data_IF_897643418342
#
_entry.id   IF_897643418342
#
_cell.length_a   1.000
_cell.length_b   1.000
_cell.length_c   1.000
_cell.angle_alpha   90.00
_cell.angle_beta   90.00
_cell.angle_gamma   90.00
#
_symmetry.space_group_name_H-M   'P 1'
#
loop_
_entity.id
_entity.type
_entity.pdbx_description
1 polymer ?
#
# COMPACT_ATOMS: atom_id res chain seq x y z
N UNK A 1 -0.31 -16.06 -13.39
CA UNK A 1 1.05 -14.77 -12.33
C UNK A 1 1.08 -15.95 -11.14
N UNK A 2 2.15 -16.22 -10.50
CA UNK A 2 2.71 -16.88 -8.99
C UNK A 2 1.28 -16.11 -8.41
N UNK A 3 0.81 -16.95 -7.10
CA UNK A 3 0.08 -16.81 -6.19
C UNK A 3 0.85 -15.57 -5.68
N UNK A 4 0.17 -14.22 -5.06
CA UNK A 4 0.43 -13.19 -4.40
C UNK A 4 1.21 -13.48 -2.72
N UNK A 5 2.13 -13.08 -2.59
CA UNK A 5 2.42 -13.52 -1.22
C UNK A 5 2.95 -12.16 0.06
N UNK A 6 3.21 -10.96 -0.86
CA UNK A 6 3.25 -10.02 -0.03
C UNK A 6 2.61 -8.58 -0.38
N UNK A 7 1.62 -8.26 1.02
CA UNK A 7 0.81 -6.96 0.33
C UNK A 7 1.67 -5.47 1.08
N UNK A 8 2.10 -4.75 0.29
CA UNK A 8 2.87 -3.41 0.43
C UNK A 8 1.29 -2.80 0.86
N UNK A 9 1.24 -1.51 2.25
CA UNK A 9 0.47 -0.92 2.43
C UNK A 9 1.08 0.47 3.11
N UNK A 10 0.06 1.20 2.31
CA UNK A 10 0.45 2.65 2.05
C UNK A 10 -0.38 3.99 2.84
N UNK A 11 -0.06 4.92 3.49
CA UNK A 11 -1.13 5.29 3.90
C UNK A 11 -0.26 6.60 5.45
N UNK A 12 -1.61 7.54 6.15
CA UNK A 12 -0.94 8.70 6.64
C UNK A 12 0.39 8.15 8.12
N UNK A 13 1.04 9.06 7.77
CA UNK A 13 2.15 8.08 8.89
C UNK A 13 1.66 8.98 10.47
N UNK A 14 0.90 10.01 10.37
CA UNK A 14 0.27 10.52 12.16
C UNK A 14 -1.50 10.11 12.28
N UNK A 15 -1.63 9.05 11.68
CA UNK A 15 -2.94 8.14 11.90
C UNK A 15 -2.34 7.76 13.52
N UNK A 16 -3.12 8.40 14.10
CA UNK A 16 -3.46 7.25 15.97
C UNK A 16 -4.41 6.37 15.63
N UNK A 17 -4.37 6.07 16.67
CA UNK A 17 -5.09 4.42 16.95
C UNK A 17 -6.84 4.86 17.31
N UNK A 18 -6.72 5.94 17.59
CA UNK A 18 -8.57 6.18 17.73
C UNK A 18 -9.28 6.75 15.95
N UNK A 19 -8.53 7.10 14.97
CA UNK A 19 -8.69 7.43 14.15
C UNK A 19 -8.90 5.90 13.11
N UNK A 20 -10.19 5.74 12.09
CA UNK A 20 -10.74 4.91 11.50
C UNK A 20 -9.48 4.71 10.57
N UNK A 21 -8.84 5.22 9.96
CA UNK A 21 -7.84 4.73 8.95
C UNK A 21 -6.74 3.99 9.70
N UNK A 22 -6.84 4.23 10.88
CA UNK A 22 -5.84 3.54 11.33
C UNK A 22 -6.54 1.78 12.12
N UNK A 23 -7.56 2.18 12.34
CA UNK A 23 -8.62 0.63 12.87
C UNK A 23 -8.67 -0.22 11.66
N UNK A 24 -8.52 0.58 10.30
CA UNK A 24 -8.85 -0.36 8.87
C UNK A 24 -7.44 -1.13 8.34
N UNK A 25 -6.63 0.12 8.77
CA UNK A 25 -5.34 -0.83 8.04
C UNK A 25 -4.80 -1.70 8.99
N UNK A 26 -5.01 -1.74 10.32
CA UNK A 26 -4.76 -2.54 11.48
C UNK A 26 -5.52 -4.09 11.15
N UNK A 27 -7.14 -4.02 10.81
CA UNK A 27 -7.89 -5.00 10.73
C UNK A 27 -7.66 -5.55 8.76
N UNK A 28 -7.37 -4.88 8.32
CA UNK A 28 -6.66 -5.01 7.32
C UNK A 28 -5.50 -6.25 6.88
N UNK A 29 -4.85 -5.46 7.38
CA UNK A 29 -3.37 -6.25 7.67
C UNK A 29 -3.12 -7.63 8.62
N UNK A 30 -4.26 -6.93 9.50
CA UNK A 30 -4.54 -8.50 10.28
C UNK A 30 -5.46 -9.79 8.97
N UNK A 31 -6.47 -9.43 8.82
CA UNK A 31 -6.79 -10.20 8.37
C UNK A 31 -6.39 -10.67 6.73
N UNK A 32 -5.27 -10.01 6.09
CA UNK A 32 -4.01 -10.38 5.33
C UNK A 32 -2.85 -11.95 5.78
N UNK A 33 -3.07 -11.33 7.27
CA UNK A 33 -1.95 -12.36 7.91
C UNK A 33 -2.48 -13.33 8.05
N UNK A 34 -3.63 -13.53 8.53
CA UNK A 34 -4.36 -14.48 8.47
C UNK A 34 -4.76 -15.33 7.62
N UNK A 35 -4.88 -15.07 6.30
CA UNK A 35 -4.28 -16.05 5.31
C UNK A 35 -3.35 -15.83 4.59
N UNK A 36 -2.37 -15.87 5.02
CA UNK A 36 -1.22 -15.63 4.74
C UNK A 36 -0.12 -14.95 4.31
N UNK A 37 -0.56 -13.89 3.99
CA UNK A 37 0.59 -13.05 2.97
C UNK A 37 1.01 -12.51 4.03
N UNK A 38 2.15 -11.57 3.36
CA UNK A 38 3.66 -11.06 4.47
C UNK A 38 2.60 -9.51 3.87
N UNK A 39 3.27 -8.77 4.99
CA UNK A 39 2.79 -7.64 4.88
C UNK A 39 4.00 -6.83 4.64
N UNK A 40 4.23 -5.56 4.13
CA UNK A 40 5.26 -4.86 3.78
C UNK A 40 4.89 -3.50 3.98
N UNK A 41 5.58 -2.56 4.68
CA UNK A 41 5.38 -1.23 4.48
C UNK A 41 6.90 -0.25 5.24
N UNK A 42 6.94 1.12 5.40
CA UNK A 42 7.75 1.77 5.40
C UNK A 42 8.58 1.71 6.53
N UNK A 43 8.19 1.07 7.94
CA UNK A 43 8.53 0.77 9.11
C UNK A 43 8.30 2.28 9.78
N UNK A 44 7.47 3.14 9.66
CA UNK A 44 7.37 4.13 10.09
C UNK A 44 6.09 4.35 10.83
N UNK A 45 5.36 5.41 11.59
CA UNK A 45 4.80 5.39 12.49
C UNK A 45 3.03 5.19 11.84
N UNK A 46 2.04 5.59 12.21
CA UNK A 46 0.47 5.62 11.55
C UNK A 46 0.10 4.56 10.97
N UNK A 47 -0.46 4.75 9.79
CA UNK A 47 -0.84 3.28 8.76
C UNK A 47 0.19 2.76 8.88
N UNK A 48 1.45 2.79 8.52
CA UNK A 48 2.57 1.70 8.45
C UNK A 48 2.82 0.68 9.70
N UNK A 49 2.27 1.32 10.83
CA UNK A 49 2.55 1.13 12.29
C UNK A 49 1.44 0.37 12.72
N UNK A 50 -0.27 0.39 12.62
CA UNK A 50 -1.33 -0.23 12.36
C UNK A 50 -1.62 -1.27 11.77
N UNK A 51 -0.72 -1.19 9.92
CA UNK A 51 -0.57 -2.66 9.49
C UNK A 51 0.48 -3.39 10.28
N UNK A 52 1.66 -3.26 10.55
CA UNK A 52 2.32 -4.37 11.33
C UNK A 52 2.07 -4.92 12.31
N UNK A 53 1.42 -4.02 13.35
CA UNK A 53 0.53 -4.20 14.66
C UNK A 53 -0.97 -5.63 14.31
N UNK A 54 -1.44 -5.21 12.97
CA UNK A 54 -2.09 -6.31 12.82
C UNK A 54 -1.77 -7.28 12.26
N UNK A 55 -0.97 -7.14 11.55
CA UNK A 55 -0.05 -8.91 11.02
C UNK A 55 0.40 -9.01 12.17
N UNK A 56 0.42 -8.81 13.36
CA UNK A 56 1.74 -9.41 14.54
C UNK A 56 0.35 -9.73 15.34
N UNK A 57 -0.81 -9.50 15.45
CA UNK A 57 -1.73 -9.90 16.17
C UNK A 57 -2.10 -11.32 15.45
N UNK A 58 -1.88 -11.60 14.13
CA UNK A 58 -1.96 -12.94 13.24
C UNK A 58 -0.58 -13.58 13.51
N UNK A 59 0.12 -12.94 14.15
CA UNK A 59 1.39 -14.05 14.22
C UNK A 59 2.02 -13.87 12.70
N UNK A 60 1.43 -12.91 12.04
CA UNK A 60 2.16 -12.64 10.52
C UNK A 60 3.49 -12.39 10.48
N UNK A 61 4.14 -11.87 8.97
CA UNK A 61 5.47 -11.63 8.65
C UNK A 61 5.80 -9.69 8.39
N UNK A 62 6.13 -8.94 8.81
CA UNK A 62 6.18 -7.66 8.68
C UNK A 62 7.38 -7.32 7.81
N UNK A 63 7.87 -7.03 6.68
CA UNK A 63 9.11 -6.56 6.55
C UNK A 63 8.78 -5.11 5.76
N UNK A 64 9.90 -4.16 6.76
CA UNK A 64 10.25 -2.95 6.72
C UNK A 64 11.22 -1.99 5.54
N UNK A 65 10.85 -1.41 4.82
CA UNK A 65 11.77 -0.90 3.87
C UNK A 65 11.83 0.74 4.44
N UNK A 66 12.82 0.74 4.73
CA UNK A 66 13.39 2.20 5.30
C UNK A 66 14.53 2.76 4.72
N UNK A 67 14.53 3.88 5.10
CA UNK A 67 15.53 4.99 4.74
C UNK A 67 16.40 6.35 6.12
N UNK A 68 17.21 6.63 6.42
CA UNK A 68 17.39 7.22 7.27
C UNK A 68 18.28 8.42 6.79
N UNK A 69 17.06 9.92 6.51
CA UNK A 69 18.07 10.80 5.92
C UNK A 69 18.46 11.38 6.83
N UNK A 70 19.62 12.34 6.53
CA UNK A 70 19.82 13.69 6.54
C UNK A 70 19.50 14.54 6.42
N UNK A 71 19.58 16.28 6.98
CA UNK A 71 18.62 17.50 6.79
C UNK A 71 17.23 17.16 6.21
N UNK A 72 16.80 15.92 6.70
CA UNK A 72 15.29 16.44 6.45
C UNK A 72 14.55 16.58 7.19
N UNK A 73 14.08 17.42 7.58
CA UNK A 73 13.34 17.98 9.27
C UNK A 73 11.93 17.67 9.18
N UNK A 74 11.21 16.97 8.02
CA UNK A 74 9.65 16.96 8.80
C UNK A 74 9.66 15.67 7.79
N UNK A 75 10.96 14.28 8.11
CA UNK A 75 10.56 12.81 8.12
C UNK A 75 10.25 12.11 8.93
N UNK A 76 8.73 12.07 8.33
CA UNK A 76 7.97 11.01 9.45
C UNK A 76 8.38 10.03 9.32
N UNK A 77 8.86 9.17 8.20
CA UNK A 77 9.00 7.81 8.47
C UNK A 77 10.03 6.79 9.50
N UNK A 78 9.95 7.35 10.41
CA UNK A 78 10.83 6.62 11.26
C UNK A 78 10.13 6.22 12.62
N UNK A 79 9.51 5.07 12.83
CA UNK A 79 9.37 4.23 14.09
C UNK A 79 9.94 3.07 14.75
N UNK A 80 10.86 3.43 15.41
CA UNK A 80 11.89 1.99 16.11
C UNK A 80 10.69 1.22 16.90
N UNK A 81 9.66 1.50 17.00
CA UNK A 81 8.56 0.86 18.11
C UNK A 81 7.96 0.03 17.41
N UNK A 82 7.69 0.04 15.78
CA UNK A 82 7.08 -0.52 14.71
C UNK A 82 7.57 -1.69 14.32
N UNK A 83 6.96 -3.16 14.76
CA UNK A 83 7.25 -4.49 14.97
C UNK A 83 7.25 -4.70 14.01
N UNK A 84 8.65 -4.60 12.76
CA UNK A 84 9.04 -4.95 11.58
C UNK A 84 10.02 -6.59 11.89
N UNK A 85 9.82 -7.59 10.99
CA UNK A 85 10.60 -8.70 11.51
C UNK A 85 11.98 -8.77 10.54
N UNK A 86 12.10 -8.46 9.67
CA UNK A 86 13.03 -7.81 8.34
C UNK A 86 13.10 -6.44 7.62
N UNK A 87 14.11 -5.98 8.17
CA UNK A 87 14.30 -4.56 7.66
C UNK A 87 15.32 -4.59 6.43
N UNK A 88 14.74 -3.94 5.29
CA UNK A 88 15.62 -3.45 4.14
C UNK A 88 15.61 -1.88 3.73
N UNK A 89 17.49 -1.66 3.95
CA UNK A 89 17.88 -0.42 4.41
C UNK A 89 17.90 0.27 2.86
N UNK A 90 17.31 1.21 2.48
CA UNK A 90 17.87 1.96 0.94
C UNK A 90 18.51 3.33 1.49
N UNK A 91 18.77 3.88 0.56
CA UNK A 91 19.54 4.95 0.99
C UNK A 91 19.38 6.22 0.50
N UNK A 92 18.34 6.67 -0.06
CA UNK A 92 17.27 7.43 -0.25
C UNK A 92 15.72 7.16 -0.22
N UNK A 93 14.92 8.47 -0.32
CA UNK A 93 13.58 8.21 -0.84
C UNK A 93 13.00 7.64 -1.60
N UNK A 94 13.50 8.17 -3.13
CA UNK A 94 13.28 7.75 -4.11
C UNK A 94 13.46 5.38 -4.28
N UNK A 95 14.98 5.57 -3.73
CA UNK A 95 14.96 4.21 -3.47
C UNK A 95 14.37 3.46 -2.58
N UNK A 96 13.62 4.01 -1.38
CA UNK A 96 12.30 3.49 -0.78
C UNK A 96 11.10 2.96 -1.61
N UNK A 97 10.82 3.84 -2.20
CA UNK A 97 9.75 4.04 -2.69
C UNK A 97 9.56 2.73 -4.03
N UNK A 98 10.19 3.26 -4.72
CA UNK A 98 10.70 2.02 -5.27
C UNK A 98 10.57 0.77 -4.86
N UNK A 99 11.22 0.31 -4.30
CA UNK A 99 11.51 -0.98 -3.65
C UNK A 99 10.54 -1.55 -2.54
N UNK A 100 9.59 -0.54 -2.13
CA UNK A 100 8.21 -0.94 -1.50
C UNK A 100 7.64 -1.71 -2.71
N UNK A 101 7.31 -1.22 -4.16
CA UNK A 101 6.39 -1.05 -4.89
C UNK A 101 7.01 -2.38 -5.70
N UNK A 102 8.09 -2.84 -5.49
CA UNK A 102 9.46 -3.63 -6.24
C UNK A 102 8.74 -5.07 -5.48
N UNK A 103 9.01 -5.37 -4.14
CA UNK A 103 8.63 -6.39 -3.27
C UNK A 103 7.28 -6.67 -3.30
N UNK A 104 6.44 -5.49 -3.03
CA UNK A 104 5.24 -5.72 -3.18
C UNK A 104 4.43 -6.57 -4.28
N UNK A 105 3.68 -7.20 -3.89
CA UNK A 105 2.46 -8.02 -5.45
C UNK A 105 1.86 -7.81 -5.82
N UNK A 106 1.23 -6.79 -4.64
CA UNK A 106 0.21 -6.15 -4.51
C UNK A 106 0.17 -4.60 -3.48
N UNK A 107 -0.65 -3.85 -3.96
CA UNK A 107 -0.24 -2.49 -2.50
C UNK A 107 -2.17 -2.50 -2.49
N UNK A 108 -2.24 -1.85 -1.33
CA UNK A 108 -3.31 -1.25 -0.78
C UNK A 108 -2.87 0.06 -0.08
N UNK A 109 -3.66 1.36 -0.66
CA UNK A 109 -3.11 2.54 -0.28
C UNK A 109 -4.65 3.07 0.33
N UNK A 110 -4.28 3.64 1.46
CA UNK A 110 -5.32 3.78 2.61
C UNK A 110 -4.97 5.99 2.32
N UNK A 111 -5.73 6.31 2.99
CA UNK A 111 -5.76 7.74 3.19
C UNK A 111 -4.43 8.41 4.11
N UNK A 112 -4.11 9.50 3.45
CA UNK A 112 -2.74 9.88 3.65
C UNK A 112 -2.30 11.09 3.23
N UNK A 113 -0.83 11.58 2.89
CA UNK A 113 -0.77 12.66 3.17
C UNK A 113 0.04 12.83 1.56
N UNK A 114 1.23 13.95 1.36
CA UNK A 114 2.01 13.90 0.32
C UNK A 114 3.07 12.50 -0.01
N UNK A 115 3.35 11.89 1.06
CA UNK A 115 4.12 10.68 0.72
C UNK A 115 3.12 9.19 -0.15
N UNK A 116 2.24 9.06 0.85
CA UNK A 116 1.08 8.83 0.24
C UNK A 116 0.68 8.71 -1.64
N UNK A 117 0.41 9.95 -1.39
CA UNK A 117 0.44 10.56 -2.77
C UNK A 117 1.30 10.39 -3.98
N UNK A 118 2.28 10.38 -3.31
CA UNK A 118 4.09 9.83 -4.30
C UNK A 118 4.21 8.31 -4.34
N UNK A 119 3.33 6.92 -3.46
CA UNK A 119 3.56 6.10 -3.84
C UNK A 119 2.22 5.55 -4.43
N UNK A 120 1.22 6.22 -4.15
CA UNK A 120 -0.18 6.27 -5.54
C UNK A 120 0.30 6.75 -6.88
N UNK A 121 0.76 7.78 -7.27
CA UNK A 121 1.11 8.15 -8.59
C UNK A 121 2.29 7.70 -9.38
N UNK A 122 3.23 6.99 -8.27
CA UNK A 122 4.14 6.18 -9.13
C UNK A 122 3.67 4.55 -9.42
N UNK A 123 2.41 4.27 -8.47
CA UNK A 123 1.71 3.09 -9.17
C UNK A 123 0.99 2.82 -9.85
N UNK A 124 0.34 4.59 -10.16
CA UNK A 124 -0.54 4.69 -11.22
C UNK A 124 0.02 5.03 -12.43
N UNK A 125 1.44 5.45 -12.83
CA UNK A 125 1.86 5.61 -14.08
C UNK A 125 2.48 4.65 -14.28
N UNK A 126 2.90 3.53 -13.42
CA UNK A 126 3.64 2.04 -13.94
C UNK A 126 2.18 1.17 -14.19
N UNK A 127 1.12 1.44 -13.45
CA UNK A 127 0.08 0.51 -14.35
C UNK A 127 -0.47 0.47 -15.54
N UNK A 128 -0.84 2.35 -15.47
CA UNK A 128 -0.82 2.42 -17.21
C UNK A 128 0.59 2.20 -18.23
N UNK A 129 1.88 2.36 -17.67
CA UNK A 129 2.80 1.74 -18.51
C UNK A 129 2.76 0.35 -19.17
N UNK A 130 2.52 -0.50 -18.39
CA UNK A 130 2.46 -2.26 -18.57
C UNK A 130 0.74 -2.32 -17.91
N UNK A 131 -0.38 -1.83 -18.59
CA UNK A 131 -1.72 -1.50 -18.68
C UNK A 131 -1.67 -3.55 -19.31
N UNK A 132 -2.51 -4.06 -18.51
CA UNK A 132 -2.87 -5.70 -18.22
C UNK A 132 -1.99 -6.52 -18.42
N UNK A 133 -0.73 -5.65 -17.87
CA UNK A 133 0.61 -7.13 -17.19
C UNK A 133 0.95 -6.26 -15.68
N UNK A 134 0.23 -5.02 -15.44
CA UNK A 134 0.98 -4.71 -14.35
C UNK A 134 0.81 -5.06 -12.72
N UNK A 135 1.68 -4.97 -11.69
CA UNK A 135 0.85 -4.86 -10.40
C UNK A 135 -0.14 -4.39 -10.44
N UNK A 136 -1.10 -5.03 -10.02
CA UNK A 136 -2.41 -4.72 -9.28
C UNK A 136 -2.48 -3.44 -7.81
N UNK A 137 -3.15 -2.83 -7.99
CA UNK A 137 -3.10 -1.50 -6.29
C UNK A 137 -4.28 -1.31 -5.99
N UNK A 138 -4.73 -1.34 -4.99
CA UNK A 138 -6.38 -1.00 -4.50
C UNK A 138 -6.32 0.15 -3.44
N UNK A 139 -7.27 0.99 -3.76
CA UNK A 139 -7.82 2.11 -3.45
C UNK A 139 -8.76 1.59 -2.06
N UNK A 140 -8.29 2.14 -0.77
CA UNK A 140 -8.80 1.85 0.62
C UNK A 140 -9.99 3.36 1.12
N UNK A 141 -11.00 3.35 0.70
CA UNK A 141 -11.75 4.37 0.78
C UNK A 141 -12.57 4.87 -0.31
N UNK A 142 -13.67 4.94 -0.05
CA UNK A 142 -14.77 5.93 -0.85
C UNK A 142 -14.25 7.31 -1.26
N UNK A 143 -13.43 8.29 -0.37
CA UNK A 143 -13.14 9.05 -0.64
C UNK A 143 -11.94 9.35 -1.73
N UNK A 144 -11.32 8.39 -2.33
CA UNK A 144 -10.45 8.08 -3.61
C UNK A 144 -11.37 8.78 -5.35
N UNK A 145 -12.52 8.32 -5.10
CA UNK A 145 -13.51 8.55 -5.76
C UNK A 145 -13.29 10.43 -6.18
N UNK A 146 -14.09 10.84 -5.14
CA UNK A 146 -13.65 12.45 -5.41
C UNK A 146 -12.11 13.08 -5.64
N UNK A 147 -11.45 12.44 -5.49
CA UNK A 147 -9.68 12.49 -5.81
C UNK A 147 -9.52 12.57 -7.09
N UNK A 148 -9.98 11.25 -7.39
CA UNK A 148 -9.44 10.50 -8.74
C UNK A 148 -10.86 11.49 -10.00
N UNK A 149 -11.81 11.81 -9.06
CA UNK A 149 -12.29 13.01 -10.28
C UNK A 149 -12.29 14.25 -10.46
N UNK A 150 -11.34 14.92 -9.26
CA UNK A 150 -10.70 16.04 -9.73
C UNK A 150 -9.54 15.93 -10.58
N UNK A 151 -8.74 14.75 -10.29
CA UNK A 151 -7.74 14.80 -11.69
C UNK A 151 -8.05 14.34 -12.87
N UNK A 152 -9.46 13.86 -12.98
CA UNK A 152 -9.83 13.53 -14.38
C UNK A 152 -10.60 14.71 -14.93
N UNK A 153 -11.05 15.59 -14.36
CA UNK A 153 -11.40 16.75 -14.51
C UNK A 153 -10.74 18.12 -14.95
N UNK A 154 -9.68 17.77 -14.52
CA UNK A 154 -8.70 18.82 -14.84
C UNK A 154 -7.25 18.26 -15.18
N UNK A 155 -7.10 17.32 -15.59
CA UNK A 155 -5.87 16.82 -16.53
C UNK A 155 -6.14 16.07 -17.59
N UNK A 156 -5.65 15.55 -18.31
CA UNK A 156 -5.61 14.61 -19.81
C UNK A 156 -5.11 13.42 -19.58
N UNK A 157 -6.23 12.56 -18.68
CA UNK A 157 -6.44 11.31 -18.50
C UNK A 157 -6.84 10.50 -19.69
N UNK A 158 -6.16 9.26 -19.92
CA UNK A 158 -6.45 8.14 -21.15
C UNK A 158 -8.03 6.87 -19.97
N UNK A 159 -8.48 6.40 -20.88
CA UNK A 159 -9.70 5.58 -20.51
C UNK A 159 -8.79 4.78 -19.73
N UNK A 160 -7.84 3.91 -20.19
CA UNK A 160 -7.01 3.03 -19.46
C UNK A 160 -6.15 3.14 -17.98
N UNK A 161 -6.17 4.59 -18.39
CA UNK A 161 -5.88 5.08 -16.69
C UNK A 161 -6.80 4.38 -15.59
N UNK A 162 -7.78 4.40 -15.86
CA UNK A 162 -9.22 4.61 -15.14
C UNK A 162 -9.27 3.24 -14.52
N UNK A 163 -8.57 2.41 -15.35
CA UNK A 163 -9.15 0.81 -15.36
C UNK A 163 -7.94 -0.22 -14.96
N UNK A 164 -6.85 0.40 -14.08
CA UNK A 164 -5.73 -0.01 -13.63
C UNK A 164 -5.86 0.37 -11.85
N UNK A 165 -6.86 0.35 -11.30
CA UNK A 165 -6.93 0.66 -10.05
C UNK A 165 -8.53 -0.56 -9.33
N UNK A 166 -8.60 -0.57 -8.13
CA UNK A 166 -9.97 -0.64 -7.66
C UNK A 166 -10.21 0.03 -6.44
N UNK A 167 -11.56 0.10 -6.10
CA UNK A 167 -11.51 0.98 -4.83
C UNK A 167 -12.52 0.48 -3.50
N UNK A 168 -12.24 0.16 -2.74
CA UNK A 168 -12.59 -0.56 -1.45
C UNK A 168 -13.01 -0.28 -0.56
N UNK A 169 -14.12 -0.36 0.44
CA UNK A 169 -14.52 0.39 1.89
C UNK A 169 -14.10 -0.36 2.85
N UNK A 170 -13.79 -1.97 2.75
CA UNK A 170 -13.78 -2.79 4.19
C UNK A 170 -12.43 -3.45 3.68
N UNK A 171 -11.95 -3.96 5.10
CA UNK A 171 -10.71 -4.99 5.08
C UNK A 171 -11.07 -6.26 4.10
N UNK A 172 -12.56 -6.63 4.00
CA UNK A 172 -12.95 -8.01 3.67
C UNK A 172 -12.95 -7.82 2.27
N UNK A 173 -13.03 -6.72 1.42
CA UNK A 173 -13.06 -6.19 0.42
C UNK A 173 -12.08 -6.38 -0.28
N UNK A 174 -10.90 -5.95 0.59
CA UNK A 174 -9.28 -5.66 0.16
C UNK A 174 -8.97 -7.29 -0.51
N UNK A 175 -9.31 -8.26 0.64
CA UNK A 175 -8.94 -9.57 0.59
C UNK A 175 -9.95 -10.14 -0.60
N UNK A 176 -11.12 -10.05 -0.49
CA UNK A 176 -11.71 -10.46 -2.07
C UNK A 176 -11.20 -10.11 -3.30
N UNK A 177 -11.12 -8.58 -3.97
CA UNK A 177 -10.48 -8.23 -4.57
C UNK A 177 -8.70 -8.93 -4.52
N UNK A 178 -7.75 -9.22 -3.82
CA UNK A 178 -6.66 -9.54 -3.87
C UNK A 178 -6.78 -10.71 -4.52
N UNK A 179 -8.10 -12.02 -4.14
CA UNK A 179 -7.88 -13.44 -4.87
C UNK A 179 -8.89 -13.21 -5.67
N UNK A 180 -9.36 -12.29 -6.26
CA UNK A 180 -10.03 -12.33 -7.84
C UNK A 180 -8.51 -11.68 -8.84
N UNK A 181 -7.85 -11.01 -8.29
CA UNK A 181 -6.48 -10.35 -9.01
C UNK A 181 -5.65 -11.29 -8.94
N UNK A 182 -5.65 -12.30 -8.16
CA UNK A 182 -4.80 -14.21 -8.07
C UNK A 182 -5.06 -15.05 -9.33
N UNK A 183 -6.93 -14.95 -9.55
CA UNK A 183 -7.57 -15.69 -10.29
C UNK A 183 -7.51 -15.55 -11.66
N UNK A 184 -7.77 -13.83 -12.25
CA UNK A 184 -7.63 -12.96 -13.15
C UNK A 184 -6.07 -13.46 -13.99
N UNK A 185 -5.19 -12.87 -12.83
CA UNK A 185 -3.47 -13.15 -13.61
C UNK A 185 -3.14 -14.19 -13.71
N UNK A 186 -4.20 -15.95 -13.39
CA UNK A 186 -3.98 -17.05 -13.51
C UNK A 186 -4.57 -17.23 -14.91
N UNK A 187 -5.93 -16.72 -15.34
CA UNK A 187 -6.53 -16.71 -16.76
C UNK A 187 -5.82 -16.39 -18.35
N UNK A 188 -4.77 -15.28 -17.68
CA UNK A 188 -3.56 -14.35 -18.62
C UNK A 188 -2.70 -15.36 -19.06
N UNK A 189 -2.31 -16.97 -18.79
CA UNK A 189 -1.62 -17.87 -18.75
C UNK A 189 -1.55 -18.54 -19.72
#
# INVERSE_FOLDING_TARGET
MPKFEKVAIFGFADAHEDRQVFKDAFATAKLLAENGYTIVNGGGPGVMKAASLGAKEANGKVIGVTFYPKDAPYFEGRDKSNPIDQEIKTQNYLERTLKLLDIGDVCVIFQGGTGTISEFGMAWGLARLYFGHHKPFILFGSFWHEILEAIAKNMYIRGEELEVYRIVDTPEEVLEEIKKLEEEGQSLV
#
